data_IF_901414640012
#
_entry.id   IF_901414640012
#
_cell.length_a   1.000
_cell.length_b   1.000
_cell.length_c   1.000
_cell.angle_alpha   90.00
_cell.angle_beta   90.00
_cell.angle_gamma   90.00
#
_symmetry.space_group_name_H-M   'P 1'
#
loop_
_entity.id
_entity.type
_entity.pdbx_description
1 polymer ?
#
# COMPACT_ATOMS: atom_id res chain seq x y z
N UNK A 1 -2.37 -21.35 -9.43
CA UNK A 1 -3.37 -20.48 -8.30
C UNK A 1 -4.59 -20.02 -9.27
N UNK A 2 -5.88 -20.66 -9.15
CA UNK A 2 -6.95 -19.69 -9.48
C UNK A 2 -6.99 -18.58 -8.99
N UNK A 3 -7.52 -17.36 -10.34
CA UNK A 3 -7.72 -16.07 -10.07
C UNK A 3 -8.58 -16.10 -8.59
N UNK A 4 -9.28 -16.89 -8.46
CA UNK A 4 -10.50 -16.75 -7.34
C UNK A 4 -9.79 -17.23 -5.49
N UNK A 5 -8.56 -17.26 -6.03
CA UNK A 5 -7.99 -17.61 -4.64
C UNK A 5 -6.45 -17.19 -4.72
N UNK A 6 -6.31 -15.95 -5.94
CA UNK A 6 -5.31 -14.73 -5.87
C UNK A 6 -6.03 -13.73 -5.16
N UNK A 7 -4.49 -13.55 -3.94
CA UNK A 7 -5.21 -12.37 -2.93
C UNK A 7 -4.94 -11.28 -3.56
N UNK A 8 -5.23 -10.25 -3.64
CA UNK A 8 -4.80 -8.63 -4.19
C UNK A 8 -5.12 -7.21 -3.26
N UNK A 9 -4.02 -6.05 -3.52
CA UNK A 9 -4.15 -5.22 -3.25
C UNK A 9 -4.52 -4.16 -4.23
N UNK A 10 -4.84 -2.79 -3.86
CA UNK A 10 -5.02 -1.71 -4.63
C UNK A 10 -4.90 -0.57 -3.49
N UNK A 11 -4.33 0.49 -4.50
CA UNK A 11 -3.86 1.67 -3.44
C UNK A 11 -4.04 2.78 -4.61
N UNK A 12 -4.56 3.80 -4.20
CA UNK A 12 -5.00 5.05 -5.34
C UNK A 12 -4.93 6.00 -4.57
N UNK A 13 -3.72 6.27 -4.73
CA UNK A 13 -2.96 7.76 -4.25
C UNK A 13 -3.14 9.19 -4.94
N UNK A 14 -3.60 9.58 -4.24
CA UNK A 14 -3.91 11.68 -4.66
C UNK A 14 -2.69 12.72 -3.66
N UNK A 15 -2.34 13.50 -4.12
CA UNK A 15 -1.51 14.46 -4.13
C UNK A 15 -2.28 15.71 -4.23
N UNK A 16 -2.14 16.57 -2.92
CA UNK A 16 -2.63 18.08 -2.98
C UNK A 16 -1.95 18.89 -2.21
N UNK A 17 -1.47 20.06 -2.88
CA UNK A 17 -1.42 20.84 -4.48
C UNK A 17 -0.63 19.79 -5.09
N UNK A 18 -0.81 19.65 -6.12
CA UNK A 18 0.28 19.18 -7.07
C UNK A 18 1.54 20.20 -7.59
N UNK A 19 1.33 21.47 -6.83
CA UNK A 19 2.62 22.40 -6.72
C UNK A 19 2.44 23.23 -4.95
N UNK A 20 3.75 23.46 -4.71
CA UNK A 20 3.54 23.73 -3.28
C UNK A 20 4.89 24.60 -3.10
N UNK A 21 4.78 25.88 -2.11
CA UNK A 21 5.40 26.08 -1.84
C UNK A 21 5.80 25.48 -0.66
N UNK A 22 7.03 26.24 0.10
CA UNK A 22 7.54 26.27 1.62
C UNK A 22 6.14 26.62 2.48
N UNK A 23 6.44 26.02 3.58
CA UNK A 23 4.76 26.35 4.71
C UNK A 23 3.67 25.86 4.32
N UNK A 24 3.24 25.42 2.50
CA UNK A 24 2.20 24.83 2.05
C UNK A 24 1.76 23.89 2.68
N UNK A 25 0.00 23.36 3.01
CA UNK A 25 -0.22 22.19 3.69
C UNK A 25 -0.56 21.45 2.73
N UNK A 26 0.10 20.40 2.46
CA UNK A 26 0.37 19.23 1.38
C UNK A 26 -0.65 17.86 1.84
N UNK A 27 -1.46 17.49 1.26
CA UNK A 27 -2.17 16.15 1.65
C UNK A 27 -1.94 15.24 0.71
N UNK A 28 -1.61 14.30 0.76
CA UNK A 28 -1.85 12.55 0.40
C UNK A 28 -2.79 11.76 0.96
N UNK A 29 -3.58 11.66 0.01
CA UNK A 29 -4.96 10.46 -0.05
C UNK A 29 -4.81 9.15 -0.44
N UNK A 30 -4.43 8.88 0.44
CA UNK A 30 -4.43 7.02 0.22
C UNK A 30 -5.99 6.58 0.34
N UNK A 31 -6.42 5.88 -1.17
CA UNK A 31 -7.51 4.85 -1.24
C UNK A 31 -7.06 3.57 -0.61
N UNK A 32 -7.02 2.77 0.28
CA UNK A 32 -7.06 1.02 0.25
C UNK A 32 -8.16 0.25 -0.07
N UNK A 33 -8.04 -0.84 -0.82
CA UNK A 33 -8.62 -1.90 -1.29
C UNK A 33 -7.57 -3.03 -0.69
N UNK A 34 -8.29 -4.47 -0.58
CA UNK A 34 -7.56 -5.43 -0.47
C UNK A 34 -8.67 -6.58 -0.67
N UNK A 35 -8.57 -7.60 -1.37
CA UNK A 35 -9.02 -8.90 -0.95
C UNK A 35 -8.08 -10.60 -0.35
N UNK A 36 -8.34 -10.22 0.61
CA UNK A 36 -7.75 -11.32 1.55
C UNK A 36 -8.46 -12.85 1.42
N UNK A 37 -8.46 -13.86 0.52
CA UNK A 37 -8.98 -15.39 0.39
C UNK A 37 -8.52 -16.09 1.93
N UNK A 38 -9.97 -16.72 2.22
CA UNK A 38 -9.83 -17.29 3.82
C UNK A 38 -10.79 -18.02 3.72
N UNK A 39 -10.82 -19.61 4.11
CA UNK A 39 -11.31 -20.26 4.11
C UNK A 39 -12.10 -21.15 3.54
N UNK A 40 -11.82 -20.85 2.01
CA UNK A 40 -12.13 -21.74 1.21
C UNK A 40 -11.12 -22.68 0.57
N UNK A 41 -11.81 -24.09 -0.03
CA UNK A 41 -11.46 -25.12 -0.72
C UNK A 41 -11.86 -25.82 -1.71
N UNK A 42 -11.39 -26.08 -2.66
CA UNK A 42 -11.99 -27.07 -3.73
C UNK A 42 -12.49 -28.28 -3.35
N UNK A 43 -13.78 -28.63 -3.58
CA UNK A 43 -13.86 -29.97 -3.39
C UNK A 43 -13.86 -30.86 -4.90
N UNK A 44 -13.82 -32.34 -4.66
CA UNK A 44 -13.81 -32.79 -5.79
C UNK A 44 -14.76 -33.19 -6.48
N UNK A 45 -14.39 -32.39 -7.79
CA UNK A 45 -15.59 -32.04 -9.06
C UNK A 45 -15.21 -30.54 -9.38
N UNK A 46 -14.69 -29.66 -8.60
CA UNK A 46 -13.56 -28.24 -8.56
C UNK A 46 -14.78 -27.37 -8.14
N UNK A 47 -15.62 -27.95 -7.88
CA UNK A 47 -16.72 -26.65 -6.63
C UNK A 47 -15.93 -26.36 -5.59
N UNK A 48 -16.28 -24.49 -5.40
CA UNK A 48 -15.64 -23.88 -4.38
C UNK A 48 -16.69 -24.00 -3.62
N UNK A 49 -15.78 -24.05 -2.16
CA UNK A 49 -16.91 -24.21 -0.96
C UNK A 49 -16.40 -22.99 0.28
N UNK A 50 -16.80 -22.34 1.09
CA UNK A 50 -16.56 -21.37 1.94
C UNK A 50 -17.19 -22.08 3.13
N UNK A 51 -16.02 -22.04 4.03
CA UNK A 51 -16.17 -22.51 6.04
C UNK A 51 -16.50 -21.56 6.77
N UNK A 52 -16.37 -19.98 5.79
CA UNK A 52 -16.28 -18.86 6.96
C UNK A 52 -15.18 -18.48 7.50
N UNK A 53 -15.28 -17.41 8.08
CA UNK A 53 -13.98 -17.03 8.84
C UNK A 53 -13.24 -17.42 9.79
N UNK A 54 -14.47 -18.52 10.40
CA UNK A 54 -13.94 -18.76 11.63
C UNK A 54 -13.67 -20.37 11.86
N UNK A 55 -13.52 -20.51 10.68
CA UNK A 55 -13.12 -22.38 10.09
C UNK A 55 -12.15 -22.37 10.90
N UNK A 56 -11.75 -23.60 11.98
CA UNK A 56 -10.51 -24.57 12.37
C UNK A 56 -10.16 -25.46 11.86
N UNK A 57 -10.42 -25.48 9.74
CA UNK A 57 -9.95 -26.37 8.95
C UNK A 57 -8.87 -25.92 8.76
N UNK A 58 -7.72 -26.89 8.63
CA UNK A 58 -5.78 -26.58 8.21
C UNK A 58 -6.06 -26.67 6.77
N UNK A 59 -6.90 -27.32 5.92
CA UNK A 59 -6.96 -27.98 4.84
C UNK A 59 -7.84 -26.81 4.27
N UNK A 60 -7.95 -25.63 4.46
CA UNK A 60 -8.47 -24.42 3.47
C UNK A 60 -7.47 -23.52 3.23
N UNK A 61 -7.48 -22.84 2.22
CA UNK A 61 -7.14 -21.38 1.72
C UNK A 61 -6.92 -20.58 2.79
N UNK A 62 -5.56 -20.10 3.36
CA UNK A 62 -5.43 -18.80 4.64
C UNK A 62 -4.39 -18.55 4.79
N UNK A 63 -3.78 -17.84 5.46
CA UNK A 63 -2.85 -17.35 5.81
C UNK A 63 -1.80 -16.00 5.25
N UNK A 64 -2.64 -15.84 4.08
CA UNK A 64 -2.12 -14.86 3.67
C UNK A 64 -2.29 -12.98 4.29
N UNK A 65 -0.93 -12.71 4.47
CA UNK A 65 -1.09 -11.46 5.05
C UNK A 65 -0.38 -10.76 3.90
N UNK A 66 -1.04 -9.37 3.95
CA UNK A 66 -0.30 -7.92 3.19
C UNK A 66 -0.24 -7.15 3.85
N UNK A 67 1.39 -6.66 4.04
CA UNK A 67 1.77 -5.34 4.30
C UNK A 67 1.84 -4.35 3.62
N UNK A 68 1.34 -3.14 3.27
CA UNK A 68 1.88 -2.13 2.85
C UNK A 68 2.37 -1.39 3.74
N UNK A 69 2.26 -1.45 4.56
CA UNK A 69 3.15 -0.59 6.32
C UNK A 69 2.30 -1.32 7.63
N UNK A 70 3.66 -2.02 8.22
CA UNK A 70 2.95 -2.19 9.85
C UNK A 70 4.47 -3.44 9.76
N UNK A 71 5.18 -3.32 11.01
CA UNK A 71 6.34 -4.38 11.58
C UNK A 71 7.68 -4.12 10.87
N UNK A 72 7.59 -3.76 9.23
CA UNK A 72 8.94 -4.00 8.23
C UNK A 72 9.39 -2.67 8.23
N UNK A 73 8.33 -1.28 8.35
CA UNK A 73 8.94 -0.21 7.80
C UNK A 73 10.34 0.11 9.10
N UNK A 74 11.48 0.54 8.07
CA UNK A 74 12.28 0.97 9.06
C UNK A 74 12.53 2.44 10.11
N UNK A 75 11.45 2.76 9.79
CA UNK A 75 10.99 3.91 11.01
C UNK A 75 9.90 3.87 11.47
N UNK A 76 9.44 3.98 12.73
CA UNK A 76 8.15 4.49 13.76
C UNK A 76 8.17 6.08 13.28
N UNK A 77 6.68 5.98 12.64
CA UNK A 77 5.99 7.81 12.78
C UNK A 77 5.21 7.90 11.37
N UNK A 78 4.34 8.69 11.31
CA UNK A 78 4.07 9.24 10.21
C UNK A 78 4.72 10.03 8.88
N UNK A 79 5.43 9.42 7.83
CA UNK A 79 6.13 10.36 7.25
C UNK A 79 5.13 10.18 5.56
N UNK A 80 5.83 11.48 5.29
CA UNK A 80 5.47 11.28 3.41
C UNK A 80 7.19 10.72 3.03
N UNK A 81 7.60 10.51 1.89
CA UNK A 81 8.76 9.93 1.61
C UNK A 81 8.80 10.84 0.00
N UNK A 82 9.97 11.63 -0.47
CA UNK A 82 10.00 12.33 -1.50
C UNK A 82 11.04 11.73 -2.25
N UNK A 83 10.77 11.24 -3.55
CA UNK A 83 11.92 10.58 -4.65
C UNK A 83 11.94 11.57 -5.60
N UNK A 84 13.63 12.35 -5.37
CA UNK A 84 13.47 13.18 -6.62
C UNK A 84 13.56 12.68 -8.35
N UNK A 85 13.23 13.32 -8.87
CA UNK A 85 12.88 13.13 -10.03
C UNK A 85 14.34 14.13 -10.86
N UNK A 86 14.98 14.10 -11.91
CA UNK A 86 15.50 12.47 -11.70
C UNK A 86 16.24 12.32 -10.65
N UNK A 87 17.13 10.63 -10.22
CA UNK A 87 16.88 10.28 -10.63
C UNK A 87 15.13 9.03 -10.98
N UNK A 88 14.52 9.17 -10.30
CA UNK A 88 13.12 8.53 -10.10
C UNK A 88 12.47 8.84 -11.45
N UNK A 89 11.78 7.84 -12.11
CA UNK A 89 10.94 7.62 -13.42
C UNK A 89 9.72 8.21 -13.47
N UNK A 90 9.11 9.48 -13.90
CA UNK A 90 7.57 9.42 -13.82
C UNK A 90 7.39 8.43 -14.18
N UNK A 91 5.66 8.15 -13.68
CA UNK A 91 5.05 6.77 -14.04
C UNK A 91 5.55 5.58 -13.84
N UNK A 92 6.75 5.35 -12.98
CA UNK A 92 6.98 4.21 -12.35
C UNK A 92 6.92 3.92 -10.90
N UNK A 93 6.74 3.48 -10.30
CA UNK A 93 7.08 2.86 -9.04
C UNK A 93 8.46 3.23 -8.51
N UNK A 94 8.41 4.21 -7.69
CA UNK A 94 10.06 4.47 -7.27
C UNK A 94 10.29 3.06 -6.26
N UNK A 95 11.92 2.93 -6.84
CA UNK A 95 12.21 2.07 -5.96
C UNK A 95 13.91 2.32 -5.32
N UNK A 96 14.14 1.67 -4.24
CA UNK A 96 15.50 1.78 -3.29
C UNK A 96 15.06 2.86 -1.80
N UNK A 97 15.86 3.00 -1.55
CA UNK A 97 15.72 4.18 -0.29
C UNK A 97 16.46 5.40 -0.21
N UNK A 98 16.72 6.06 -1.28
CA UNK A 98 16.58 7.19 -1.82
C UNK A 98 15.76 8.56 -1.61
N UNK A 99 14.80 8.09 -0.86
CA UNK A 99 13.97 9.10 -0.64
C UNK A 99 14.26 10.07 0.03
N UNK A 100 13.72 11.10 0.33
CA UNK A 100 13.47 12.45 1.49
C UNK A 100 12.48 11.94 2.31
N UNK A 101 12.70 11.77 3.69
CA UNK A 101 11.43 11.33 4.45
C UNK A 101 11.15 12.71 5.32
N UNK A 102 9.76 13.54 5.21
CA UNK A 102 9.92 14.16 5.83
C UNK A 102 8.12 14.08 6.41
N UNK A 103 8.35 14.67 8.15
CA UNK A 103 7.67 13.77 9.22
C UNK A 103 6.14 14.47 8.97
N UNK A 104 5.04 14.08 8.85
CA UNK A 104 3.68 13.80 8.54
C UNK A 104 2.98 13.89 9.61
N UNK A 105 1.32 14.01 9.77
CA UNK A 105 0.54 13.60 10.41
C UNK A 105 -0.85 12.42 9.32
N UNK A 106 -0.50 11.38 10.43
CA UNK A 106 -2.06 10.82 9.47
C UNK A 106 -3.40 10.76 10.28
N UNK A 107 -4.29 10.46 9.27
CA UNK A 107 -5.83 10.04 9.75
C UNK A 107 -6.32 8.74 9.15
N UNK A 108 -6.16 7.56 9.90
CA UNK A 108 -7.16 6.27 8.96
C UNK A 108 -9.01 7.09 9.64
N UNK A 109 -10.11 6.68 7.97
CA UNK A 109 -10.70 6.59 8.07
C UNK A 109 -11.26 5.60 7.16
N UNK A 110 -13.00 4.95 7.23
CA UNK A 110 -13.51 4.33 6.19
C UNK A 110 -13.42 2.64 6.29
N UNK A 111 -12.89 2.29 8.12
CA UNK A 111 -11.86 1.23 7.71
C UNK A 111 -13.64 0.01 8.05
N UNK A 112 -13.37 -0.99 6.92
CA UNK A 112 -14.42 -2.01 7.33
C UNK A 112 -13.35 -3.33 6.33
N UNK A 113 -13.65 -4.45 7.33
CA UNK A 113 -13.04 -5.93 6.76
C UNK A 113 -13.77 -6.79 7.11
N UNK A 114 -15.31 -6.38 6.48
CA UNK A 114 -16.09 -7.62 6.70
C UNK A 114 -15.61 -9.28 5.55
N UNK A 115 -15.55 -9.97 6.25
CA UNK A 115 -15.71 -11.14 5.35
C UNK A 115 -17.13 -11.67 4.19
N UNK A 116 -16.86 -11.66 3.44
CA UNK A 116 -17.74 -11.80 2.16
C UNK A 116 -17.68 -13.80 1.83
N UNK A 117 -19.12 -14.06 2.38
CA UNK A 117 -18.99 -15.71 2.30
C UNK A 117 -19.26 -15.86 0.70
N UNK A 118 -19.74 -14.90 -0.21
CA UNK A 118 -19.60 -15.49 -1.55
C UNK A 118 -18.06 -15.48 -2.42
N UNK A 119 -17.21 -14.50 -1.85
CA UNK A 119 -16.22 -14.52 -1.91
C UNK A 119 -15.05 -15.58 -1.49
N UNK A 120 -15.18 -16.19 -0.68
CA UNK A 120 -14.23 -16.79 0.44
C UNK A 120 -13.39 -16.03 0.95
N UNK A 121 -13.55 -14.66 1.40
CA UNK A 121 -12.84 -13.39 1.62
C UNK A 121 -12.97 -12.45 2.26
N UNK A 122 -11.92 -12.00 3.45
CA UNK A 122 -11.68 -10.72 3.68
C UNK A 122 -11.99 -9.38 2.73
N UNK A 123 -12.50 -8.23 3.01
CA UNK A 123 -12.69 -7.62 1.47
C UNK A 123 -12.33 -5.98 2.70
N UNK A 124 -11.07 -5.81 2.60
CA UNK A 124 -10.29 -4.98 3.18
C UNK A 124 -10.60 -3.57 2.64
N UNK A 125 -10.63 -2.28 3.41
CA UNK A 125 -10.96 -0.82 2.91
C UNK A 125 -10.77 -0.33 3.63
N UNK A 126 -9.50 0.76 3.96
CA UNK A 126 -10.52 2.48 4.04
C UNK A 126 -8.97 3.27 3.87
N UNK A 127 -8.91 4.45 3.97
CA UNK A 127 -8.63 5.61 3.61
C UNK A 127 -7.45 6.46 4.99
N UNK A 128 -6.92 6.50 4.21
CA UNK A 128 -5.68 7.05 5.22
C UNK A 128 -5.27 8.84 4.04
N UNK A 129 -5.74 9.67 5.28
CA UNK A 129 -4.91 10.97 4.98
C UNK A 129 -3.52 11.47 5.43
N UNK A 130 -2.89 11.46 4.60
CA UNK A 130 -1.60 11.92 4.95
C UNK A 130 -1.01 13.55 5.25
N UNK A 131 -1.18 14.29 6.54
CA UNK A 131 -1.06 15.75 6.00
C UNK A 131 0.14 16.02 6.27
N UNK A 132 1.32 16.83 5.87
CA UNK A 132 2.35 17.53 6.30
C UNK A 132 2.37 19.15 5.36
N UNK A 133 3.21 20.01 6.30
CA UNK A 133 3.53 21.35 6.24
C UNK A 133 4.67 21.25 5.54
N UNK A 134 4.48 21.81 4.14
CA UNK A 134 5.80 21.24 3.24
C UNK A 134 7.26 22.20 4.05
N UNK A 135 8.33 21.25 4.66
CA UNK A 135 9.34 21.73 5.21
C UNK A 135 10.54 22.61 4.42
N UNK A 136 11.43 23.30 5.20
CA UNK A 136 12.36 24.04 4.48
C UNK A 136 13.50 23.37 3.56
N UNK A 137 14.19 24.33 2.81
CA UNK A 137 14.89 24.10 1.73
C UNK A 137 16.30 22.52 1.96
N UNK A 138 16.29 22.48 3.56
CA UNK A 138 17.47 22.22 3.96
C UNK A 138 17.02 20.52 4.49
N UNK A 139 15.57 20.18 4.50
CA UNK A 139 14.97 19.20 4.52
C UNK A 139 14.76 18.32 3.64
N UNK A 140 13.84 19.62 2.53
CA UNK A 140 12.99 19.63 0.95
C UNK A 140 13.34 20.36 0.44
N UNK A 141 14.71 20.32 -0.51
CA UNK A 141 14.90 21.27 -1.46
C UNK A 141 13.85 21.60 -2.40
N UNK A 142 14.40 22.61 -3.41
CA UNK A 142 12.72 22.64 -4.60
C UNK A 142 13.04 21.53 -6.00
N UNK A 143 12.30 21.38 -6.84
CA UNK A 143 12.34 20.23 -8.06
C UNK A 143 10.87 19.45 -7.95
N UNK A 144 11.40 18.66 -8.66
CA UNK A 144 10.18 17.55 -9.10
C UNK A 144 10.12 16.13 -7.85
N UNK A 145 9.16 15.70 -7.51
CA UNK A 145 9.19 14.54 -6.47
C UNK A 145 7.63 13.72 -6.78
N UNK A 146 8.25 12.19 -6.87
CA UNK A 146 7.38 11.23 -6.87
C UNK A 146 6.98 10.94 -5.27
N UNK A 147 5.75 11.02 -4.38
CA UNK A 147 5.42 11.11 -3.30
C UNK A 147 4.50 9.71 -2.97
N UNK A 148 4.95 9.22 -2.06
CA UNK A 148 4.55 8.21 -1.15
C UNK A 148 4.66 8.10 0.18
N UNK A 149 4.00 7.10 0.64
CA UNK A 149 3.79 6.86 2.25
C UNK A 149 4.94 6.26 3.30
N UNK A 150 5.80 5.81 1.95
CA UNK A 150 6.73 4.85 2.46
C UNK A 150 7.86 4.36 1.23
N UNK A 151 9.30 3.89 1.89
CA UNK A 151 10.42 4.03 1.25
C UNK A 151 10.42 2.71 1.93
N UNK A 152 11.49 1.61 0.95
CA UNK A 152 10.74 1.66 -0.02
C UNK A 152 8.94 1.24 -0.60
N UNK A 153 8.49 1.49 -1.89
CA UNK A 153 6.98 1.23 -2.03
C UNK A 153 7.55 0.09 -2.56
N UNK A 154 6.92 -0.82 -1.19
CA UNK A 154 6.84 -2.39 -1.83
C UNK A 154 5.50 -3.31 -0.83
N UNK A 155 4.89 -3.48 -2.17
CA UNK A 155 3.70 -4.51 -1.56
C UNK A 155 4.53 -6.24 -0.78
N UNK A 156 4.37 -6.32 0.24
CA UNK A 156 4.55 -7.57 0.79
C UNK A 156 3.43 -8.33 1.00
N UNK A 157 3.67 -9.66 0.70
CA UNK A 157 2.77 -10.76 1.14
C UNK A 157 3.68 -12.17 1.65
N UNK A 158 3.12 -12.14 2.86
CA UNK A 158 3.58 -13.73 3.63
C UNK A 158 2.10 -14.92 3.28
N UNK A 159 2.53 -16.15 2.96
CA UNK A 159 1.87 -17.05 3.13
C UNK A 159 2.58 -18.26 3.60
N UNK A 160 2.14 -18.89 4.80
CA UNK A 160 3.19 -20.28 5.31
C UNK A 160 3.35 -21.07 4.82
N UNK A 161 4.66 -21.31 4.67
CA UNK A 161 5.04 -22.38 4.04
C UNK A 161 5.59 -22.09 2.59
N UNK A 162 5.61 -20.69 1.83
CA UNK A 162 5.72 -20.24 0.58
C UNK A 162 6.65 -18.38 0.62
N UNK A 163 7.63 -19.03 0.09
CA UNK A 163 8.57 -17.92 0.02
C UNK A 163 8.20 -16.53 -0.87
N UNK A 164 8.45 -15.44 -0.48
CA UNK A 164 7.52 -14.36 -1.69
C UNK A 164 7.74 -14.14 -3.28
N UNK A 165 9.14 -14.60 -3.32
CA UNK A 165 9.72 -14.97 -4.41
C UNK A 165 8.58 -16.34 -5.32
N UNK A 166 8.49 -16.76 -4.42
CA UNK A 166 7.92 -18.70 -4.96
C UNK A 166 6.21 -18.06 -5.16
N UNK A 167 5.29 -17.41 -4.40
CA UNK A 167 4.56 -16.33 -4.87
C UNK A 167 4.21 -15.80 -5.82
N UNK A 168 5.04 -15.57 -6.71
CA UNK A 168 5.19 -14.35 -8.28
C UNK A 168 4.16 -13.04 -7.71
N UNK A 169 4.55 -12.36 -6.79
CA UNK A 169 4.13 -11.08 -6.43
C UNK A 169 4.55 -10.07 -7.49
N UNK A 170 3.55 -9.58 -8.07
CA UNK A 170 4.32 -8.32 -9.24
C UNK A 170 3.61 -6.89 -8.15
N UNK A 171 3.81 -5.76 -8.48
CA UNK A 171 3.47 -4.91 -8.24
C UNK A 171 4.21 -3.76 -9.18
N UNK A 172 2.16 -3.17 -9.27
CA UNK A 172 2.60 -2.12 -10.79
C UNK A 172 2.01 -1.30 -10.29
N UNK A 173 1.91 0.07 -11.11
CA UNK A 173 1.77 1.42 -11.00
C UNK A 173 2.95 2.74 -11.06
N UNK A 174 2.54 3.60 -10.23
CA UNK A 174 3.12 4.52 -10.33
C UNK A 174 2.47 5.72 -9.06
N UNK A 175 3.64 6.35 -8.34
CA UNK A 175 3.44 7.51 -7.56
C UNK A 175 3.01 8.34 -7.78
N UNK A 176 2.14 9.51 -6.98
CA UNK A 176 1.62 11.08 -7.92
C UNK A 176 2.91 11.92 -7.58
N UNK A 177 2.94 12.74 -8.47
CA UNK A 177 3.95 13.82 -8.44
C UNK A 177 3.59 14.80 -7.93
N UNK A 178 4.72 15.61 -7.22
CA UNK A 178 4.67 17.45 -6.91
C UNK A 178 5.24 17.55 -7.62
N UNK A 179 5.39 18.95 -7.15
CA UNK A 179 6.55 20.24 -7.60
C UNK A 179 6.60 21.38 -6.41
N UNK A 180 7.73 21.34 -5.73
CA UNK A 180 8.23 22.02 -4.57
C UNK A 180 8.82 22.96 -5.29
N UNK A 181 8.26 24.76 -5.30
CA UNK A 181 8.81 25.63 -5.78
C UNK A 181 9.64 26.41 -4.70
N UNK A 182 10.30 26.99 -5.83
CA UNK A 182 11.42 28.22 -4.46
C UNK A 182 10.50 28.98 -4.12
N UNK A 183 10.87 29.27 -3.25
CA UNK A 183 9.95 30.54 -2.43
C UNK A 183 9.79 31.58 -2.82
#
# INVERSE_FOLDING_TARGET
>A
MPASDTPYMDLIMTVTPARAKRGTTMRLVTQFRARTPAGAKYLPGGQRQCFGEKTKRTDVVGGFKFGWNGDDAPFKGDYLAFYRIPPAKPKELPTGTGAVMAPATSKTTGESQPYVQSECAFLSRYTITTTLRVPGPDVLAPGTYLVTPISPMQITGTREGVSQEAMGTVNEGSAPMVEILDG
#
